data_IF_814637178392
#
_entry.id   IF_814637178392
#
_cell.length_a   1.000
_cell.length_b   1.000
_cell.length_c   1.000
_cell.angle_alpha   90.00
_cell.angle_beta   90.00
_cell.angle_gamma   90.00
#
_symmetry.space_group_name_H-M   'P 1'
#
loop_
_entity.id
_entity.type
_entity.pdbx_description
1 polymer ?
#
# COMPACT_ATOMS: atom_id res chain seq x y z
N UNK A 1 -23.16 -9.45 -25.52
CA UNK A 1 -23.24 -10.62 -24.43
C UNK A 1 -22.89 -9.54 -23.08
N UNK A 2 -23.70 -9.23 -22.29
CA UNK A 2 -23.08 -8.70 -20.75
C UNK A 2 -23.26 -9.48 -19.59
N UNK A 3 -21.91 -10.14 -19.29
CA UNK A 3 -21.94 -10.67 -17.88
C UNK A 3 -22.70 -9.53 -16.72
N UNK A 4 -23.49 -10.43 -16.03
CA UNK A 4 -23.57 -9.09 -14.79
C UNK A 4 -22.55 -9.87 -13.90
N UNK A 5 -22.10 -9.07 -12.90
CA UNK A 5 -21.12 -9.87 -12.00
C UNK A 5 -22.24 -9.86 -10.61
N UNK A 6 -21.71 -10.95 -10.72
CA UNK A 6 -22.53 -11.95 -9.45
C UNK A 6 -22.70 -11.10 -7.84
N UNK A 7 -23.52 -10.75 -7.41
CA UNK A 7 -24.09 -9.83 -6.24
C UNK A 7 -23.92 -10.28 -4.94
N UNK A 8 -22.76 -11.16 -4.86
CA UNK A 8 -22.10 -11.67 -3.32
C UNK A 8 -20.96 -11.23 -3.06
N UNK A 9 -21.21 -10.51 -2.15
CA UNK A 9 -19.79 -9.61 -1.36
C UNK A 9 -18.86 -9.15 -1.52
N UNK A 10 -19.04 -8.14 -2.58
CA UNK A 10 -17.70 -7.41 -2.97
C UNK A 10 -18.08 -5.90 -1.62
N UNK A 11 -17.36 -6.25 -0.72
CA UNK A 11 -16.95 -4.71 0.25
C UNK A 11 -16.57 -4.27 -0.88
N UNK A 12 -16.52 -3.14 -1.41
CA UNK A 12 -16.56 -1.99 -2.71
C UNK A 12 -16.11 -1.50 -1.67
N UNK A 13 -14.75 -1.47 -0.85
CA UNK A 13 -14.20 -0.60 0.04
C UNK A 13 -13.66 0.79 -1.09
N UNK A 14 -13.84 1.77 -0.79
CA UNK A 14 -13.64 2.99 -1.47
C UNK A 14 -12.05 2.90 -1.73
N UNK A 15 -11.46 3.04 -2.99
CA UNK A 15 -10.66 3.26 -3.46
C UNK A 15 -9.56 4.58 -3.20
N UNK A 16 -9.07 5.31 -2.22
CA UNK A 16 -8.51 6.66 -2.16
C UNK A 16 -7.46 6.85 -2.74
N UNK A 17 -6.62 6.16 -3.12
CA UNK A 17 -5.28 6.30 -4.13
C UNK A 17 -5.20 5.72 -5.06
N UNK A 18 -4.35 5.97 -6.25
CA UNK A 18 -3.27 5.22 -6.85
C UNK A 18 -1.91 5.55 -7.86
N UNK A 19 -1.10 5.11 -7.46
CA UNK A 19 0.34 6.06 -8.11
C UNK A 19 1.30 4.62 -9.02
N UNK A 20 1.93 5.44 -10.29
CA UNK A 20 2.73 4.39 -10.28
C UNK A 20 3.93 4.49 -9.98
N UNK A 21 4.85 3.56 -9.62
CA UNK A 21 6.34 3.06 -9.14
C UNK A 21 7.13 4.11 -10.09
N UNK A 22 8.26 5.01 -9.75
CA UNK A 22 8.46 6.24 -10.84
C UNK A 22 9.75 5.17 -11.13
N UNK A 23 10.46 4.80 -10.04
CA UNK A 23 11.50 3.65 -10.82
C UNK A 23 11.16 2.71 -11.89
N UNK A 24 10.16 1.88 -11.53
CA UNK A 24 9.40 0.69 -11.92
C UNK A 24 8.06 1.06 -12.82
N UNK A 25 8.24 0.88 -14.20
CA UNK A 25 7.17 1.16 -15.49
C UNK A 25 6.25 -0.10 -15.13
N UNK A 26 6.15 -0.87 -14.57
CA UNK A 26 5.59 -2.28 -14.58
C UNK A 26 4.74 -2.48 -13.03
N UNK A 27 5.50 -1.30 -12.34
CA UNK A 27 4.72 -1.51 -11.15
C UNK A 27 3.74 -0.58 -10.44
N UNK A 28 3.00 -0.35 -10.34
CA UNK A 28 1.86 0.57 -9.56
C UNK A 28 1.19 0.38 -8.15
N UNK A 29 0.56 0.65 -7.80
CA UNK A 29 -0.28 1.00 -6.36
C UNK A 29 -1.64 1.40 -6.45
N UNK A 30 -1.98 0.52 -5.54
CA UNK A 30 -3.56 0.92 -5.54
C UNK A 30 -3.78 1.32 -3.64
N UNK A 31 -4.51 2.46 -2.99
CA UNK A 31 -4.89 2.21 -1.70
C UNK A 31 -6.03 2.34 -1.63
N UNK A 32 -6.31 1.91 -0.36
CA UNK A 32 -7.88 1.96 0.53
C UNK A 32 -7.48 1.52 1.96
N UNK A 33 -8.78 1.98 2.74
CA UNK A 33 -8.39 2.80 4.03
C UNK A 33 -7.96 1.41 4.87
N UNK A 34 -7.56 0.11 4.83
CA UNK A 34 -6.82 -0.30 5.75
C UNK A 34 -5.26 -1.13 5.09
N UNK A 35 -5.07 -0.68 3.41
CA UNK A 35 -4.15 -1.42 2.96
C UNK A 35 -3.93 -1.03 1.61
N UNK A 36 -2.88 -1.11 1.12
CA UNK A 36 -2.15 -0.74 -0.07
C UNK A 36 -1.84 -1.99 -0.57
N UNK A 37 -2.06 -2.06 -2.24
CA UNK A 37 -1.69 -3.30 -2.81
C UNK A 37 -0.86 -2.77 -4.17
N UNK A 38 0.14 -4.08 -4.75
CA UNK A 38 1.13 -3.30 -5.31
C UNK A 38 0.91 -4.67 -6.69
N UNK A 39 1.37 -3.81 -7.89
CA UNK A 39 0.54 -4.50 -8.91
C UNK A 39 1.50 -4.68 -10.06
N UNK A 40 1.63 -5.66 -10.97
CA UNK A 40 2.60 -6.11 -12.19
C UNK A 40 1.39 -5.22 -13.04
N UNK A 41 1.82 -4.14 -13.85
CA UNK A 41 0.90 -3.47 -14.97
C UNK A 41 1.29 -4.63 -16.44
N UNK A 42 1.93 -5.48 -16.22
CA UNK A 42 1.75 -7.01 -17.15
C UNK A 42 0.69 -7.89 -16.74
N UNK A 43 0.42 -7.96 -15.57
CA UNK A 43 -0.21 -9.18 -15.05
C UNK A 43 -1.35 -8.56 -13.70
N UNK A 44 -2.22 -7.69 -13.70
CA UNK A 44 -3.29 -7.67 -13.11
C UNK A 44 -4.35 -8.37 -12.59
N UNK A 45 -4.12 -10.15 -12.51
CA UNK A 45 -5.32 -10.76 -12.09
C UNK A 45 -4.85 -10.89 -10.50
N UNK A 46 -3.70 -10.36 -10.32
CA UNK A 46 -3.44 -10.69 -8.63
C UNK A 46 -2.32 -9.83 -8.32
N UNK A 47 -2.68 -8.68 -7.17
CA UNK A 47 -1.53 -8.18 -6.49
C UNK A 47 -0.15 -9.05 -6.21
N UNK A 48 0.45 -8.14 -6.35
CA UNK A 48 2.26 -9.07 -6.43
C UNK A 48 2.69 -8.95 -4.93
N UNK A 49 2.29 -7.86 -4.05
CA UNK A 49 2.64 -8.08 -2.88
C UNK A 49 1.54 -7.12 -1.85
N UNK A 50 0.78 -6.78 -0.63
CA UNK A 50 0.14 -6.67 0.13
C UNK A 50 0.78 -5.82 1.51
N UNK A 51 0.59 -4.50 1.59
CA UNK A 51 0.20 -3.92 3.08
C UNK A 51 -0.75 -3.49 3.35
N UNK A 52 -0.83 -4.44 4.66
CA UNK A 52 -1.66 -3.73 5.62
C UNK A 52 -1.11 -3.24 6.57
N UNK A 53 -1.98 -1.88 6.94
CA UNK A 53 -1.79 -0.73 7.42
C UNK A 53 -2.25 -0.84 9.18
N UNK A 54 -2.27 -2.36 9.75
CA UNK A 54 -2.92 -2.38 11.47
C UNK A 54 -2.02 -2.24 12.02
N UNK A 55 -2.36 -1.60 13.30
CA UNK A 55 -3.21 -2.93 14.82
C UNK A 55 -3.78 -1.66 15.34
N UNK A 56 -5.15 -1.30 15.17
CA UNK A 56 -6.00 -0.74 15.84
C UNK A 56 -7.03 0.24 15.44
N UNK A 57 -8.36 0.19 15.50
CA UNK A 57 -9.70 0.72 15.29
C UNK A 57 -9.33 1.85 14.67
N UNK A 58 -8.62 2.40 14.23
CA UNK A 58 -8.65 3.89 14.13
C UNK A 58 -7.48 4.47 12.95
N UNK A 59 -6.58 3.27 12.04
CA UNK A 59 -5.58 3.56 11.03
C UNK A 59 -6.41 3.80 9.81
N UNK A 60 -7.57 4.44 9.87
CA UNK A 60 -7.68 4.86 8.05
C UNK A 60 -6.35 5.91 7.56
N UNK A 61 -5.87 4.82 6.13
CA UNK A 61 -5.12 5.57 4.97
C UNK A 61 -5.83 6.63 4.25
N UNK A 62 -5.49 7.33 3.79
CA UNK A 62 -6.41 8.77 3.01
C UNK A 62 -5.61 8.49 1.85
N UNK A 63 -4.17 8.64 1.82
CA UNK A 63 -3.14 8.84 0.61
C UNK A 63 -1.85 7.70 1.09
N UNK A 64 -1.36 7.58 -0.09
CA UNK A 64 0.27 6.85 -0.51
C UNK A 64 0.83 7.26 -1.78
N UNK A 65 1.94 7.56 -1.52
CA UNK A 65 2.90 8.07 -2.76
C UNK A 65 4.60 7.24 -2.42
N UNK A 66 4.93 6.64 -3.74
CA UNK A 66 6.00 6.16 -3.89
C UNK A 66 7.18 7.13 -3.64
N UNK A 67 8.31 6.62 -2.81
CA UNK A 67 9.08 7.10 -3.09
C UNK A 67 9.87 7.51 -4.32
N UNK A 68 10.22 8.62 -4.55
CA UNK A 68 10.82 8.85 -5.63
C UNK A 68 12.53 8.36 -5.74
N UNK A 69 12.96 8.21 -4.52
CA UNK A 69 14.64 8.14 -4.49
C UNK A 69 14.71 6.75 -4.00
N UNK A 70 13.34 5.78 -3.60
CA UNK A 70 13.75 4.30 -3.72
C UNK A 70 12.53 3.71 -3.81
N UNK A 71 12.93 2.73 -5.33
CA UNK A 71 12.26 1.97 -5.73
C UNK A 71 10.62 0.94 -4.55
N UNK A 72 11.37 0.67 -3.73
CA UNK A 72 10.60 0.13 -2.53
C UNK A 72 10.20 0.43 -1.60
N UNK A 73 10.39 2.00 -1.46
CA UNK A 73 10.11 2.59 -0.19
C UNK A 73 8.18 3.36 -0.63
N UNK A 74 7.23 3.27 0.50
CA UNK A 74 5.98 3.98 0.17
C UNK A 74 6.15 4.53 1.27
N UNK A 75 5.17 6.18 0.97
CA UNK A 75 5.03 6.54 2.52
C UNK A 75 3.44 6.74 2.53
N UNK A 76 2.82 6.93 3.38
CA UNK A 76 1.36 6.79 3.50
C UNK A 76 0.64 7.51 5.15
N UNK A 77 -0.50 8.84 4.70
CA UNK A 77 -1.14 9.53 5.71
C UNK A 77 -2.14 8.53 5.90
N UNK A 78 -2.19 8.75 7.34
CA UNK A 78 -3.29 7.99 8.25
C UNK A 78 -4.41 9.08 8.80
N UNK A 79 -5.68 8.44 9.49
CA UNK A 79 -6.40 9.03 9.87
C UNK A 79 -5.93 9.27 11.40
N UNK A 80 -5.34 8.98 12.14
CA UNK A 80 -4.71 9.47 13.03
C UNK A 80 -3.39 10.57 13.10
N UNK A 81 -3.26 11.01 12.14
CA UNK A 81 -2.31 11.93 11.69
C UNK A 81 -0.77 11.84 11.90
N UNK A 82 -0.73 10.50 11.42
CA UNK A 82 0.57 10.16 11.48
C UNK A 82 1.07 9.85 9.97
N UNK A 83 2.16 10.55 9.57
CA UNK A 83 2.61 9.26 8.31
C UNK A 83 3.65 8.40 8.52
N UNK A 84 3.34 7.12 8.03
CA UNK A 84 3.86 6.42 7.92
C UNK A 84 4.76 5.85 6.51
N UNK A 85 6.15 5.25 7.29
CA UNK A 85 6.59 4.78 5.75
C UNK A 85 6.65 3.20 5.86
N UNK A 86 6.64 2.57 4.69
CA UNK A 86 6.77 1.19 4.66
C UNK A 86 7.67 0.70 3.65
N UNK A 87 8.63 -0.45 4.21
CA UNK A 87 9.61 -0.66 2.82
C UNK A 87 8.92 -2.58 2.03
N UNK A 88 8.77 -2.36 0.87
CA UNK A 88 7.75 -3.70 0.20
C UNK A 88 9.48 -4.61 -0.44
N UNK A 89 8.63 -5.78 -0.46
CA UNK A 89 9.71 -6.78 -0.58
C UNK A 89 10.00 -6.85 -1.78
N UNK A 90 10.16 -6.43 -2.38
CA UNK A 90 9.84 -6.22 -4.20
C UNK A 90 11.38 -6.98 -4.69
N UNK A 91 12.22 -6.48 -3.90
CA UNK A 91 13.53 -6.44 -3.69
C UNK A 91 14.65 -7.55 -3.36
N UNK A 92 13.86 -8.94 -2.72
CA UNK A 92 14.88 -10.08 -2.50
C UNK A 92 14.49 -11.33 -3.20
N UNK A 93 15.81 -12.14 -3.62
CA UNK A 93 15.58 -13.40 -4.16
C UNK A 93 14.39 -14.08 -3.24
N UNK A 94 13.98 -15.76 -3.78
CA UNK A 94 13.65 -16.33 -2.81
C UNK A 94 14.78 -17.53 -2.11
N UNK A 95 14.62 -16.61 -0.88
CA UNK A 95 15.59 -17.38 -0.11
C UNK A 95 16.00 -16.93 1.11
N UNK A 96 15.77 -15.57 1.42
CA UNK A 96 16.04 -14.85 3.21
C UNK A 96 14.82 -15.36 3.64
N UNK A 97 14.83 -15.81 4.66
CA UNK A 97 13.75 -15.62 6.02
C UNK A 97 14.09 -14.09 6.50
N UNK A 98 13.59 -13.30 5.97
CA UNK A 98 12.68 -12.21 7.11
C UNK A 98 11.70 -12.53 7.44
N UNK A 99 11.80 -12.68 9.16
CA UNK A 99 11.14 -12.97 9.70
C UNK A 99 9.38 -12.20 9.93
N UNK A 100 8.17 -12.72 9.66
CA UNK A 100 7.21 -11.84 9.79
C UNK A 100 7.06 -11.63 11.11
N UNK A 101 6.90 -10.15 11.04
CA UNK A 101 6.56 -9.48 12.22
C UNK A 101 7.19 -7.70 12.44
N UNK A 102 7.94 -7.46 11.81
CA UNK A 102 8.03 -5.87 12.07
C UNK A 102 8.72 -5.53 10.35
N UNK A 103 7.62 -4.97 10.25
CA UNK A 103 7.43 -4.33 8.78
C UNK A 103 7.69 -2.80 9.65
N UNK A 104 9.08 -2.15 9.46
CA UNK A 104 9.45 -1.14 9.61
C UNK A 104 8.86 0.44 9.31
N UNK A 105 7.93 0.63 10.39
CA UNK A 105 7.12 1.63 10.29
C UNK A 105 7.90 2.96 10.75
N UNK A 106 8.76 3.72 10.35
CA UNK A 106 9.10 5.42 10.24
C UNK A 106 7.68 5.85 10.94
N UNK A 107 7.72 6.67 11.93
CA UNK A 107 6.41 7.19 12.05
C UNK A 107 6.69 9.23 12.04
N UNK A 108 5.84 9.59 11.36
CA UNK A 108 6.58 10.90 11.35
C UNK A 108 5.14 11.90 12.14
N UNK A 109 5.65 12.52 13.15
CA UNK A 109 4.35 13.89 13.39
C UNK A 109 4.56 14.88 13.07
N UNK A 110 3.89 15.42 12.24
CA UNK A 110 3.58 16.55 11.95
C UNK A 110 3.16 17.53 12.72
N UNK A 111 3.48 17.62 14.10
CA UNK A 111 3.15 18.49 15.51
C UNK A 111 3.04 20.14 14.90
N UNK A 112 1.88 20.83 14.27
CA UNK A 112 2.14 22.28 14.36
C UNK A 112 2.34 23.24 15.06
N UNK A 113 3.65 23.55 15.06
CA UNK A 113 3.62 25.12 15.37
C UNK A 113 2.82 26.06 15.23
N UNK A 114 2.29 26.17 16.46
CA UNK A 114 1.05 28.03 15.72
C UNK A 114 1.95 28.48 16.45
#
# INVERSE_FOLDING_TARGET
MTVKPNAGIYRRDPMFDCEWNYQDEHSFMTAHAEMIRIWDARNTTKSVEQVEIHNGLHNILYRARWSPHHRNVIAGLCADGLLRVWCTNTSSKPGGHQKEGEKDELLFIHSGHQ
#
